data_IF_384598929500
#
_entry.id   IF_384598929500
#
_cell.length_a   1.000
_cell.length_b   1.000
_cell.length_c   1.000
_cell.angle_alpha   90.00
_cell.angle_beta   90.00
_cell.angle_gamma   90.00
#
_symmetry.space_group_name_H-M   'P 1'
#
loop_
_entity.id
_entity.type
_entity.pdbx_description
1 polymer ?
#
# COMPACT_ATOMS: atom_id res chain seq x y z
N UNK A 1 30.09 25.45 7.62
CA UNK A 1 30.14 24.25 6.83
C UNK A 1 29.16 22.89 7.75
N UNK A 2 27.58 23.40 7.51
CA UNK A 2 26.81 22.24 7.92
C UNK A 2 26.38 21.24 7.39
N UNK A 3 26.97 20.01 7.61
CA UNK A 3 26.27 18.81 6.98
C UNK A 3 25.49 18.88 7.39
N UNK A 4 24.11 18.89 6.25
CA UNK A 4 22.87 18.12 6.88
C UNK A 4 23.00 16.84 6.53
N UNK A 5 22.90 16.15 8.71
CA UNK A 5 22.43 14.77 8.28
C UNK A 5 21.05 14.82 8.14
N UNK A 6 21.26 14.35 6.97
CA UNK A 6 19.19 13.86 6.25
C UNK A 6 19.31 13.01 7.32
N UNK A 7 18.53 12.80 8.81
CA UNK A 7 17.38 11.89 8.95
C UNK A 7 17.14 10.86 7.60
N UNK A 8 17.95 9.89 7.64
CA UNK A 8 17.66 8.83 7.10
C UNK A 8 15.58 8.36 7.35
N UNK A 9 14.95 8.19 6.78
CA UNK A 9 13.72 8.33 6.97
C UNK A 9 13.29 6.69 7.76
N UNK A 10 12.68 6.80 8.97
CA UNK A 10 12.67 5.31 9.40
C UNK A 10 12.37 4.18 8.80
N UNK A 11 12.98 3.35 8.19
CA UNK A 11 12.94 2.50 7.37
C UNK A 11 11.37 1.64 7.11
N UNK A 12 10.79 1.46 8.28
CA UNK A 12 10.04 0.86 8.69
C UNK A 12 8.25 1.62 7.94
N UNK A 13 8.44 3.06 8.62
CA UNK A 13 7.43 4.02 8.12
C UNK A 13 7.52 4.45 6.44
N UNK A 14 8.85 4.09 6.04
CA UNK A 14 8.36 4.05 4.57
C UNK A 14 8.02 2.99 3.58
N UNK A 15 8.42 1.47 4.70
CA UNK A 15 7.62 0.62 4.04
C UNK A 15 6.35 0.46 4.24
N UNK A 16 6.20 0.45 5.48
CA UNK A 16 4.50 0.41 5.83
C UNK A 16 3.75 1.56 5.14
N UNK A 17 3.96 2.89 4.59
CA UNK A 17 3.67 3.58 3.92
C UNK A 17 3.22 3.17 2.33
N UNK A 18 4.79 2.80 2.06
CA UNK A 18 4.47 2.70 0.60
C UNK A 18 3.74 1.02 0.36
N UNK A 19 3.17 0.69 1.17
CA UNK A 19 2.73 -0.88 1.32
C UNK A 19 1.06 -0.31 1.73
N UNK A 20 0.52 0.47 2.03
CA UNK A 20 -0.44 0.37 3.12
C UNK A 20 -0.89 1.89 1.68
N UNK A 21 -0.29 2.19 0.68
CA UNK A 21 -0.46 3.54 -0.53
C UNK A 21 -1.38 2.64 -1.44
N UNK A 22 -0.54 1.31 -1.48
CA UNK A 22 -1.24 0.64 -2.37
C UNK A 22 -2.43 -0.43 -2.31
N UNK A 23 -2.52 -0.31 -0.96
CA UNK A 23 -3.88 -0.96 -0.48
C UNK A 23 -4.80 -0.19 -0.86
N UNK A 24 -4.83 1.24 -0.36
CA UNK A 24 -5.76 2.22 -0.36
C UNK A 24 -6.25 2.25 -2.06
N UNK A 25 -5.10 2.21 -2.57
CA UNK A 25 -5.15 2.58 -4.16
C UNK A 25 -6.19 1.24 -4.92
N UNK A 26 -5.93 0.20 -4.33
CA UNK A 26 -6.20 -0.63 -5.18
C UNK A 26 -7.87 -1.17 -4.86
N UNK A 27 -8.25 -0.49 -2.88
CA UNK A 27 -9.46 -0.60 -2.66
C UNK A 27 -10.22 0.15 -3.39
N UNK A 28 -9.99 1.53 -4.06
CA UNK A 28 -10.36 2.43 -4.74
C UNK A 28 -10.73 1.65 -6.33
N UNK A 29 -9.71 1.57 -6.84
CA UNK A 29 -9.58 0.62 -8.55
C UNK A 29 -10.60 -0.34 -8.38
N UNK A 30 -10.75 -1.04 -7.64
CA UNK A 30 -11.30 -2.10 -8.12
C UNK A 30 -12.98 -2.36 -6.85
N UNK A 31 -12.97 -0.70 -6.91
CA UNK A 31 -14.69 -0.87 -6.69
C UNK A 31 -14.51 -1.13 -4.97
N UNK A 32 -14.14 -1.38 -4.53
CA UNK A 32 -14.38 -1.83 -2.76
C UNK A 32 -14.09 -0.87 -1.70
N UNK A 33 -14.05 -0.05 -1.87
CA UNK A 33 -14.18 1.46 -1.38
C UNK A 33 -14.61 3.15 -2.17
N UNK A 34 -15.40 3.47 -1.58
CA UNK A 34 -16.00 4.79 -2.32
C UNK A 34 -14.79 5.77 -2.21
N UNK A 35 -14.44 6.80 -2.78
CA UNK A 35 -13.72 7.93 -2.80
C UNK A 35 -14.08 9.03 -2.96
N UNK A 36 -14.00 9.91 -1.86
CA UNK A 36 -14.82 11.25 -2.62
C UNK A 36 -13.14 12.22 -2.04
N UNK A 37 -13.37 12.96 -2.99
CA UNK A 37 -11.95 14.26 -2.76
C UNK A 37 -12.84 15.39 -2.46
N UNK A 38 -11.58 16.11 -1.28
CA UNK A 38 -12.27 17.15 -0.89
C UNK A 38 -10.98 18.58 -0.57
N UNK A 39 -10.94 19.67 -1.32
CA UNK A 39 -9.72 20.32 -1.19
C UNK A 39 -10.24 21.28 -0.20
N UNK A 40 -8.94 21.72 1.19
CA UNK A 40 -9.42 22.42 1.59
C UNK A 40 -7.68 23.13 2.04
N UNK A 41 -7.56 24.58 2.02
CA UNK A 41 -6.24 25.09 2.07
C UNK A 41 -5.22 24.64 1.48
N UNK A 42 -5.67 25.07 0.21
CA UNK A 42 -4.79 24.17 -1.24
C UNK A 42 -4.10 22.83 -0.48
N UNK A 43 -5.00 21.83 -0.03
CA UNK A 43 -4.25 20.62 0.39
C UNK A 43 -5.83 19.93 0.17
N UNK A 44 -5.57 18.83 -0.74
CA UNK A 44 -6.35 17.85 -1.28
C UNK A 44 -6.66 16.62 -0.60
N UNK A 45 -7.79 16.12 -0.27
CA UNK A 45 -7.92 14.84 0.62
C UNK A 45 -9.00 14.10 -0.17
N UNK A 46 -8.33 12.79 -0.26
CA UNK A 46 -9.35 11.33 -0.75
C UNK A 46 -9.60 10.76 0.57
N UNK A 47 -10.90 10.90 0.50
CA UNK A 47 -11.58 10.14 1.54
C UNK A 47 -11.84 8.97 0.93
N UNK A 48 -11.73 8.04 1.56
CA UNK A 48 -12.25 6.23 1.49
C UNK A 48 -13.57 5.80 2.31
N UNK A 49 -14.31 5.40 1.90
CA UNK A 49 -15.78 5.41 2.93
C UNK A 49 -16.36 3.44 2.26
N UNK A 50 -17.12 2.97 2.88
CA UNK A 50 -17.88 1.67 2.65
C UNK A 50 -18.50 2.15 1.18
N UNK A 51 -18.50 1.48 -0.05
CA UNK A 51 -19.83 1.84 -1.20
C UNK A 51 -21.22 1.52 -0.40
N UNK A 52 -21.53 0.88 0.85
CA UNK A 52 -22.80 0.48 1.07
C UNK A 52 -23.02 1.35 2.24
N UNK A 53 -22.27 2.25 2.64
CA UNK A 53 -22.58 3.39 3.79
C UNK A 53 -23.95 3.83 3.81
N UNK A 54 -25.04 3.73 4.23
CA UNK A 54 -26.28 4.56 4.35
C UNK A 54 -25.94 5.95 5.46
N UNK A 55 -26.72 6.73 4.99
CA UNK A 55 -26.59 8.17 5.55
C UNK A 55 -27.49 7.97 6.99
N UNK A 56 -26.56 8.10 8.12
CA UNK A 56 -27.18 7.83 9.59
C UNK A 56 -26.76 6.67 9.90
N UNK A 57 -25.97 6.01 9.87
CA UNK A 57 -24.88 4.87 10.00
C UNK A 57 -24.77 5.07 11.77
N UNK A 58 -25.14 4.47 12.60
CA UNK A 58 -24.84 5.00 14.06
C UNK A 58 -22.97 5.16 14.14
N UNK A 59 -22.09 3.99 13.55
CA UNK A 59 -21.48 4.33 13.07
C UNK A 59 -20.74 3.99 11.59
N UNK A 60 -19.49 5.34 11.65
CA UNK A 60 -18.88 5.19 10.15
C UNK A 60 -17.47 5.45 9.98
N UNK A 61 -16.71 4.84 9.57
CA UNK A 61 -15.71 4.44 9.17
C UNK A 61 -15.11 5.41 7.96
N UNK A 62 -14.04 6.36 7.57
CA UNK A 62 -13.46 6.36 6.58
C UNK A 62 -11.73 6.67 7.04
N UNK A 63 -11.28 6.61 5.84
CA UNK A 63 -9.96 6.56 5.66
C UNK A 63 -9.32 7.55 4.78
N UNK A 64 -8.78 8.57 5.28
CA UNK A 64 -8.12 9.79 4.64
C UNK A 64 -6.97 9.93 4.09
N UNK A 65 -6.41 9.95 2.99
CA UNK A 65 -5.35 10.08 2.53
C UNK A 65 -4.92 11.52 1.80
N UNK A 66 -4.01 12.33 1.86
CA UNK A 66 -3.22 13.39 1.10
C UNK A 66 -3.04 12.87 -0.14
N UNK A 67 -3.96 13.79 -1.02
CA UNK A 67 -3.02 13.39 -2.44
C UNK A 67 -2.24 14.73 -2.85
N UNK A 68 -0.49 14.41 -3.44
CA UNK A 68 0.01 14.99 -4.20
C UNK A 68 -0.52 16.09 -4.67
N UNK A 69 0.24 17.37 -4.77
CA UNK A 69 -0.53 18.50 -5.61
C UNK A 69 -0.41 18.12 -6.94
N UNK A 70 0.92 17.53 -7.78
CA UNK A 70 0.93 17.47 -8.96
C UNK A 70 0.45 16.18 -9.42
N UNK A 71 -0.29 15.18 -8.88
CA UNK A 71 -1.26 14.29 -9.28
C UNK A 71 -2.98 15.42 -9.10
N UNK A 72 -3.30 16.15 -8.73
CA UNK A 72 -4.09 16.90 -8.65
C UNK A 72 -4.76 17.36 -9.76
N UNK A 73 -3.94 17.41 -10.89
CA UNK A 73 -4.22 17.95 -11.87
C UNK A 73 -5.54 16.99 -12.77
N UNK A 74 -5.12 15.95 -12.09
CA UNK A 74 -6.38 14.46 -12.69
C UNK A 74 -7.76 14.77 -12.07
N UNK A 75 -7.76 15.94 -11.19
CA UNK A 75 -8.97 16.01 -10.43
C UNK A 75 -10.02 17.13 -11.57
N UNK A 76 -11.00 16.61 -12.25
CA UNK A 76 -11.79 17.68 -12.92
C UNK A 76 -13.41 17.91 -12.16
N UNK A 77 -13.74 18.62 -12.11
CA UNK A 77 -15.55 18.95 -11.43
C UNK A 77 -15.60 18.07 -9.89
N UNK A 78 -14.25 17.85 -9.26
CA UNK A 78 -14.57 17.22 -8.03
C UNK A 78 -14.62 15.86 -8.41
N UNK A 79 -14.46 15.26 -9.60
CA UNK A 79 -14.26 13.51 -10.18
C UNK A 79 -12.95 13.26 -10.60
N UNK A 80 -12.00 12.43 -10.10
CA UNK A 80 -10.94 11.42 -10.72
C UNK A 80 -11.05 10.46 -12.03
N UNK A 81 -10.19 11.49 -12.40
CA UNK A 81 -9.94 11.00 -13.88
C UNK A 81 -9.56 9.77 -14.42
N UNK A 82 -8.51 9.15 -13.90
CA UNK A 82 -7.92 8.03 -14.32
C UNK A 82 -7.74 7.05 -12.93
N UNK A 83 -7.17 6.22 -13.09
CA UNK A 83 -6.88 4.89 -12.19
C UNK A 83 -5.95 5.79 -11.14
N UNK A 84 -6.42 5.52 -10.05
CA UNK A 84 -5.69 5.99 -8.46
C UNK A 84 -4.19 5.50 -8.69
N UNK A 85 -3.37 5.86 -9.08
CA UNK A 85 -1.82 5.25 -8.67
C UNK A 85 -1.46 5.73 -7.02
N UNK A 86 -0.11 4.72 -6.73
CA UNK A 86 0.10 4.57 -5.71
C UNK A 86 1.12 5.95 -4.88
N UNK A 87 1.38 6.16 -6.02
CA UNK A 87 2.41 7.40 -6.21
C UNK A 87 1.40 8.73 -6.13
N UNK A 88 0.18 9.01 -6.59
CA UNK A 88 -0.52 10.08 -6.31
C UNK A 88 -0.69 10.05 -4.84
N UNK A 89 -0.50 9.08 -3.72
CA UNK A 89 -0.78 9.50 -2.52
C UNK A 89 0.13 9.84 -1.81
N UNK A 90 -0.01 10.83 -0.37
CA UNK A 90 1.11 11.27 0.25
C UNK A 90 0.88 10.81 2.02
N UNK A 91 1.72 10.95 2.58
CA UNK A 91 1.04 10.96 4.07
C UNK A 91 0.73 12.77 4.65
N UNK A 92 -0.03 12.59 5.37
CA UNK A 92 -0.31 10.99 6.48
C UNK A 92 -1.57 10.49 5.67
N UNK A 93 -1.50 9.49 6.26
CA UNK A 93 -3.09 8.38 6.61
C UNK A 93 -3.63 8.49 8.00
N UNK A 94 -4.74 8.85 7.40
CA UNK A 94 -5.55 9.11 8.87
C UNK A 94 -6.73 8.49 8.72
N UNK A 95 -7.12 7.52 9.93
CA UNK A 95 -8.20 6.59 9.89
C UNK A 95 -9.57 7.29 10.83
N UNK A 96 -10.73 7.53 10.71
CA UNK A 96 -11.72 8.24 11.59
C UNK A 96 -13.11 6.96 11.40
N UNK A 97 -13.13 7.07 12.75
CA UNK A 97 -14.46 6.78 13.07
C UNK A 97 -15.31 7.64 13.53
N UNK A 98 -16.67 7.52 13.31
CA UNK A 98 -17.72 8.54 13.36
C UNK A 98 -18.73 8.03 14.48
N UNK A 99 -19.32 8.37 15.37
CA UNK A 99 -20.06 7.28 16.26
C UNK A 99 -20.88 8.37 16.81
N UNK A 100 -22.49 8.54 16.91
CA UNK A 100 -23.48 9.52 17.33
C UNK A 100 -22.81 10.88 17.31
N UNK A 101 -22.11 11.38 16.05
CA UNK A 101 -21.39 12.34 15.85
C UNK A 101 -20.43 13.34 15.98
N UNK A 102 -19.85 12.46 16.92
CA UNK A 102 -18.17 12.64 17.53
C UNK A 102 -17.51 11.71 16.85
N UNK A 103 -15.95 12.62 16.41
CA UNK A 103 -15.62 12.45 15.27
C UNK A 103 -13.59 11.96 16.38
N UNK A 104 -13.68 10.58 16.09
CA UNK A 104 -12.09 10.23 16.16
C UNK A 104 -11.18 10.01 15.33
N UNK A 105 -10.44 10.76 14.91
CA UNK A 105 -9.64 10.45 14.28
C UNK A 105 -8.31 10.21 14.95
N UNK A 106 -7.33 9.44 14.12
CA UNK A 106 -5.79 9.26 14.17
C UNK A 106 -5.22 8.37 13.05
N UNK A 107 -3.45 9.19 13.04
CA UNK A 107 -2.68 8.31 11.74
C UNK A 107 -2.40 7.22 11.86
N UNK A 108 -2.42 6.60 10.94
CA UNK A 108 -2.12 5.14 11.00
C UNK A 108 -1.22 4.83 9.70
N UNK A 109 -0.01 4.12 9.94
CA UNK A 109 0.54 3.54 8.25
C UNK A 109 0.35 2.16 8.40
N UNK A 110 0.19 1.64 9.41
CA UNK A 110 0.89 -0.05 9.16
C UNK A 110 -0.56 -0.25 8.15
N UNK A 111 0.31 -1.61 6.98
CA UNK A 111 -1.37 -2.08 6.49
C UNK A 111 -1.83 -3.02 6.61
N UNK A 112 -1.98 -3.32 7.69
CA UNK A 112 -2.59 -4.57 8.41
C UNK A 112 -3.14 -3.90 9.28
N UNK A 113 -3.19 -2.85 10.08
CA UNK A 113 -4.37 -2.26 10.97
C UNK A 113 -4.80 -1.37 9.79
N UNK A 114 -4.44 -0.58 8.71
CA UNK A 114 -5.73 -0.50 7.32
C UNK A 114 -6.42 -1.29 7.24
N UNK A 115 -5.95 -2.38 6.64
CA UNK A 115 -6.51 -3.34 5.86
C UNK A 115 -7.51 -4.04 7.01
N UNK A 116 -7.27 -4.30 8.30
CA UNK A 116 -8.47 -4.88 9.22
C UNK A 116 -9.53 -3.62 9.71
N UNK A 117 -9.31 -2.32 9.28
CA UNK A 117 -9.90 -1.01 10.06
C UNK A 117 -10.95 -1.21 8.69
N UNK A 118 -10.75 -1.11 7.43
CA UNK A 118 -11.61 -1.01 6.31
C UNK A 118 -11.75 -2.38 6.07
N UNK A 119 -11.90 -3.47 6.67
CA UNK A 119 -12.54 -5.04 6.18
C UNK A 119 -13.88 -5.44 6.43
N UNK A 120 -14.24 -4.32 7.27
CA UNK A 120 -16.05 -4.66 7.45
C UNK A 120 -16.48 -4.38 6.36
N UNK A 121 -16.07 -3.07 5.23
CA UNK A 121 -16.96 -2.69 4.22
C UNK A 121 -16.69 -4.05 2.84
N UNK A 122 -15.65 -5.32 3.24
CA UNK A 122 -15.61 -6.04 2.30
C UNK A 122 -16.50 -7.24 2.74
N UNK A 123 -17.13 -7.46 3.80
CA UNK A 123 -17.75 -8.50 4.57
C UNK A 123 -19.14 -9.44 3.63
N UNK A 124 -19.50 -8.37 2.48
CA UNK A 124 -20.44 -9.21 2.02
C UNK A 124 -20.11 -9.89 0.81
N UNK A 125 -18.60 -9.66 0.31
CA UNK A 125 -17.85 -10.01 -0.94
C UNK A 125 -16.90 -11.38 -0.16
N UNK A 126 -16.86 -11.57 1.06
CA UNK A 126 -16.34 -12.33 1.53
C UNK A 126 -16.85 -13.77 1.85
N UNK A 127 -15.74 -14.95 1.78
CA UNK A 127 -15.70 -16.36 2.13
C UNK A 127 -14.98 -16.16 3.51
N UNK A 128 -15.60 -17.30 3.86
CA UNK A 128 -14.41 -17.15 5.70
C UNK A 128 -12.83 -17.90 5.61
N UNK A 129 -12.09 -16.98 5.87
CA UNK A 129 -10.48 -16.75 6.17
C UNK A 129 -9.84 -16.07 4.84
N UNK A 130 -10.53 -15.11 3.97
CA UNK A 130 -9.65 -14.64 3.17
C UNK A 130 -9.34 -13.30 4.03
N UNK A 131 -9.44 -12.90 5.13
CA UNK A 131 -9.20 -11.71 6.15
C UNK A 131 -7.43 -11.94 6.58
N UNK A 132 -7.66 -13.37 7.54
CA UNK A 132 -6.40 -13.51 8.04
C UNK A 132 -5.28 -13.84 6.80
N UNK A 133 -5.29 -14.53 6.04
CA UNK A 133 -4.91 -14.87 4.59
C UNK A 133 -4.24 -13.32 4.06
N UNK A 134 -4.88 -12.56 3.73
CA UNK A 134 -4.27 -11.25 3.27
C UNK A 134 -3.23 -10.71 4.53
N UNK A 135 -3.71 -10.49 5.71
CA UNK A 135 -2.89 -9.85 6.78
C UNK A 135 -1.82 -10.60 6.89
N UNK A 136 -2.03 -11.92 7.08
CA UNK A 136 -1.06 -12.86 6.80
C UNK A 136 0.66 -11.82 5.58
N UNK A 137 0.21 -12.33 4.49
CA UNK A 137 0.27 -11.77 2.74
C UNK A 137 1.03 -10.16 2.78
N UNK A 138 -0.02 -9.30 3.73
CA UNK A 138 0.64 -8.08 3.83
C UNK A 138 2.04 -7.91 5.05
N UNK A 139 1.92 -8.56 5.57
CA UNK A 139 3.20 -8.44 6.70
C UNK A 139 4.52 -9.41 6.24
N UNK A 140 4.24 -10.23 5.10
CA UNK A 140 4.71 -11.01 4.69
C UNK A 140 5.91 -9.61 3.88
N UNK A 141 4.86 -9.35 3.44
CA UNK A 141 5.57 -8.42 1.75
C UNK A 141 6.02 -7.12 2.91
N UNK A 142 5.44 -6.72 3.50
CA UNK A 142 6.43 -5.37 4.47
C UNK A 142 7.41 -6.20 5.02
N UNK A 143 7.38 -7.49 6.10
CA UNK A 143 8.63 -7.43 6.32
C UNK A 143 9.64 -7.83 4.91
N UNK A 144 9.39 -8.33 3.95
CA UNK A 144 10.61 -8.50 2.94
C UNK A 144 11.11 -7.36 2.09
N UNK A 145 9.86 -6.26 2.41
CA UNK A 145 10.56 -5.02 1.61
C UNK A 145 11.55 -4.10 2.71
N UNK A 146 11.36 -4.20 4.05
CA UNK A 146 12.44 -3.79 4.94
C UNK A 146 13.40 -4.10 4.46
N UNK A 147 13.43 -5.79 4.99
CA UNK A 147 14.72 -6.32 4.36
C UNK A 147 15.39 -5.78 3.31
N UNK A 148 15.18 -5.58 2.17
CA UNK A 148 15.39 -5.46 1.15
C UNK A 148 15.76 -3.50 0.71
N UNK A 149 15.33 -2.95 1.83
CA UNK A 149 15.37 -1.84 1.59
C UNK A 149 16.86 -1.79 2.80
N UNK A 150 16.69 -2.60 3.65
CA UNK A 150 18.64 -2.70 4.15
C UNK A 150 19.54 -3.05 3.77
N UNK A 151 19.16 -3.86 2.41
CA UNK A 151 20.28 -4.39 1.21
C UNK A 151 20.61 -3.10 0.43
N UNK A 152 19.41 -2.78 -0.06
CA UNK A 152 19.65 -1.84 -1.13
C UNK A 152 20.31 -0.55 -0.83
N UNK A 153 20.35 0.03 0.69
CA UNK A 153 20.99 0.74 1.31
C UNK A 153 22.98 0.75 1.64
N UNK A 154 22.85 -0.57 1.07
CA UNK A 154 24.42 -1.03 1.06
C UNK A 154 24.70 -1.02 -0.47
N UNK A 155 24.05 -0.95 -1.43
CA UNK A 155 24.42 -0.93 -2.89
C UNK A 155 24.39 0.21 -3.19
N UNK A 156 25.43 -0.07 -4.25
CA UNK A 156 25.46 1.59 -5.02
C UNK A 156 24.20 1.88 -6.04
N UNK A 157 24.04 3.55 -6.31
CA UNK A 157 23.04 3.46 -7.13
C UNK A 157 24.19 3.22 -8.55
N UNK A 158 23.12 2.62 -9.16
CA UNK A 158 23.75 2.14 -10.60
C UNK A 158 23.50 3.75 -11.81
N UNK A 159 24.81 3.86 -12.25
CA UNK A 159 25.00 4.65 -13.18
C UNK A 159 24.56 4.31 -14.42
N UNK A 160 25.06 5.46 -15.80
CA UNK A 160 24.99 4.77 -17.11
C UNK A 160 25.90 3.93 -17.50
N UNK A 161 26.88 3.62 -16.82
CA UNK A 161 28.23 2.65 -17.10
C UNK A 161 28.25 1.59 -16.40
N UNK A 162 26.77 1.41 -15.09
CA UNK A 162 26.33 0.04 -15.00
C UNK A 162 25.96 -0.89 -15.78
N UNK A 163 26.25 -2.42 -15.34
CA UNK A 163 26.12 -3.25 -15.95
C UNK A 163 24.57 -3.70 -16.35
N UNK A 164 24.05 -4.66 -16.72
CA UNK A 164 22.43 -5.07 -16.90
C UNK A 164 21.81 -5.60 -15.44
N UNK A 165 22.93 -6.42 -14.87
CA UNK A 165 22.66 -6.91 -13.37
C UNK A 165 22.53 -5.91 -11.96
N UNK A 166 23.53 -4.98 -12.04
CA UNK A 166 23.00 -3.81 -11.03
C UNK A 166 21.99 -2.86 -11.28
N UNK A 167 21.64 -2.85 -12.70
CA UNK A 167 19.80 -1.87 -13.27
C UNK A 167 19.31 -2.63 -12.46
N UNK A 168 19.23 -4.33 -12.95
CA UNK A 168 17.93 -5.20 -12.23
C UNK A 168 17.60 -5.72 -10.89
N UNK A 169 19.31 -5.10 -9.88
CA UNK A 169 19.26 -5.32 -8.79
C UNK A 169 18.41 -4.13 -7.58
N UNK A 170 18.82 -2.83 -8.79
CA UNK A 170 18.34 -1.48 -8.10
C UNK A 170 16.47 -1.06 -8.30
N UNK A 171 15.98 -2.66 -8.26
CA UNK A 171 14.64 -2.21 -8.84
C UNK A 171 14.55 -2.87 -6.85
N UNK A 172 14.35 -1.73 -5.86
CA UNK A 172 14.43 -1.72 -4.45
C UNK A 172 12.36 -2.16 -4.26
N UNK A 173 11.64 -1.66 -5.17
CA UNK A 173 10.34 -1.28 -4.89
C UNK A 173 9.44 -2.40 -5.53
N UNK A 174 9.84 -2.87 -7.02
CA UNK A 174 8.77 -3.97 -7.33
C UNK A 174 7.93 -3.08 -8.00
N UNK A 175 7.29 -3.99 -9.17
CA UNK A 175 5.58 -3.56 -9.57
C UNK A 175 5.19 -2.54 -9.19
N UNK A 176 5.04 -1.43 -9.92
CA UNK A 176 4.67 -0.27 -9.12
C UNK A 176 2.71 -0.11 -8.18
N UNK A 177 1.70 -1.27 -9.42
CA UNK A 177 0.38 -1.05 -9.03
C UNK A 177 -0.22 -2.24 -8.03
N UNK A 178 0.89 -3.35 -7.88
CA UNK A 178 0.57 -4.58 -6.63
C UNK A 178 0.55 -4.36 -5.30
N UNK A 179 -0.30 -4.42 -4.52
CA UNK A 179 -0.48 -4.13 -3.28
C UNK A 179 0.84 -5.25 -2.50
N UNK A 180 0.51 -6.56 -2.92
CA UNK A 180 1.33 -7.71 -2.04
C UNK A 180 2.42 -8.02 -3.50
N UNK A 181 3.15 -6.80 -3.50
CA UNK A 181 4.21 -6.97 -5.15
C UNK A 181 5.66 -8.09 -4.57
N UNK A 182 5.72 -8.37 -3.42
CA UNK A 182 6.74 -9.40 -2.77
C UNK A 182 6.25 -10.38 -1.81
N UNK A 183 4.69 -10.43 -1.73
CA UNK A 183 4.79 -12.05 -1.08
C UNK A 183 5.33 -13.05 -1.95
N UNK A 184 6.29 -13.88 -0.49
CA UNK A 184 6.99 -14.70 -1.10
C UNK A 184 6.38 -16.26 -0.19
N UNK A 185 5.62 -17.02 -1.11
CA UNK A 185 5.65 -18.22 -0.63
C UNK A 185 6.72 -18.89 -0.97
N UNK A 186 7.26 -19.68 0.13
CA UNK A 186 8.66 -21.00 -0.26
C UNK A 186 7.89 -22.04 -0.80
N UNK A 187 7.89 -22.15 -2.14
CA UNK A 187 7.29 -23.51 -2.40
C UNK A 187 8.55 -24.30 -2.03
N UNK A 188 8.13 -25.85 -1.43
CA UNK A 188 8.88 -26.79 -1.34
C UNK A 188 10.13 -26.96 -1.90
N UNK A 189 11.36 -27.74 -1.43
CA UNK A 189 12.65 -28.38 -2.51
C UNK A 189 11.24 -29.40 -3.69
N UNK A 190 11.77 -29.22 -4.90
CA UNK A 190 11.48 -30.13 -6.50
C UNK A 190 11.71 -31.45 -5.75
N UNK A 191 11.09 -32.81 -5.25
CA UNK A 191 11.38 -33.44 -5.34
C UNK A 191 12.85 -34.09 -6.31
N UNK A 192 13.63 -34.50 -5.44
CA UNK A 192 14.78 -35.29 -6.38
C UNK A 192 14.54 -35.91 -7.72
N UNK A 193 15.13 -35.62 -8.93
CA UNK A 193 14.69 -36.23 -10.44
C UNK A 193 16.22 -37.28 -9.81
N UNK A 194 15.88 -38.54 -9.38
CA UNK A 194 16.88 -40.02 -10.10
C UNK A 194 17.27 -39.67 -11.14
N UNK A 195 18.26 -40.07 -11.78
CA UNK A 195 18.62 -40.29 -13.13
C UNK A 195 18.13 -41.57 -13.68
N UNK A 196 17.22 -41.60 -14.40
CA UNK A 196 16.83 -42.78 -14.83
C UNK A 196 17.75 -44.01 -15.33
N UNK A 197 17.84 -45.30 -15.15
CA UNK A 197 18.92 -45.84 -15.76
C UNK A 197 18.12 -46.40 -16.81
N UNK A 198 18.63 -45.63 -17.73
CA UNK A 198 18.19 -46.25 -19.60
C UNK A 198 18.08 -47.56 -19.30
N UNK A 199 17.59 -48.83 -18.93
CA UNK A 199 17.87 -49.96 -19.85
C UNK A 199 17.58 -50.10 -21.05
N UNK A 200 18.58 -50.33 -22.04
CA UNK A 200 18.65 -50.67 -23.27
C UNK A 200 18.73 -51.99 -22.91
#
# INVERSE_FOLDING_TARGET
MNSDIRAMPNHLETVHFETSKRVLAQLINEGLASGTFVTTNSKTWLTLSSPSSLPGAQEQREVKVRIRPDAAAFLSAGRWQQVIRPEHLHQPIRLEVTANGDKNPWEELDPRSIFGFVYPWLQHIDHLERKATVVKELRNSTANQEKRLEIASTLKEPTLDSSYIEWERSLIWGHPTHPVRRSLGAVPPLRPVEPGIGSF
#
